data_IF_498309260074
#
_entry.id   IF_498309260074
#
_cell.length_a   1.000
_cell.length_b   1.000
_cell.length_c   1.000
_cell.angle_alpha   90.00
_cell.angle_beta   90.00
_cell.angle_gamma   90.00
#
_symmetry.space_group_name_H-M   'P 1'
#
loop_
_entity.id
_entity.type
_entity.pdbx_description
1 polymer ?
#
# COMPACT_ATOMS: atom_id res chain seq x y z
N UNK A 1 -23.19 -4.07 15.80
CA UNK A 1 -22.16 -4.46 14.53
C UNK A 1 -21.71 -3.16 13.94
N UNK A 2 -21.36 -2.77 14.65
CA UNK A 2 -20.70 -1.11 13.78
C UNK A 2 -19.60 -0.48 13.58
N UNK A 3 -18.59 -1.71 14.26
CA UNK A 3 -16.97 -1.73 14.16
C UNK A 3 -16.40 -2.54 13.15
N UNK A 4 -16.65 -2.40 11.87
CA UNK A 4 -15.76 -3.21 11.27
C UNK A 4 -14.80 -1.99 10.47
N UNK A 5 -13.36 -2.48 10.52
CA UNK A 5 -12.16 -2.03 9.94
C UNK A 5 -12.07 -1.47 8.57
N UNK A 6 -11.65 -0.25 8.25
CA UNK A 6 -12.18 0.10 6.72
C UNK A 6 -10.63 0.65 6.14
N UNK A 7 -10.58 -0.16 4.63
CA UNK A 7 -9.45 0.30 4.01
C UNK A 7 -9.48 1.39 3.00
N UNK A 8 -8.62 2.19 3.27
CA UNK A 8 -9.03 3.57 2.25
C UNK A 8 -7.58 2.82 1.45
N UNK A 9 -8.09 3.04 0.18
CA UNK A 9 -7.73 2.82 -1.52
C UNK A 9 -7.31 4.07 -1.82
N UNK A 10 -5.85 4.23 -2.10
CA UNK A 10 -5.19 5.48 -3.45
C UNK A 10 -5.07 4.75 -4.44
N UNK A 11 -5.98 6.06 -5.44
CA UNK A 11 -5.73 5.65 -6.55
C UNK A 11 -5.59 6.61 -7.69
N UNK A 12 -4.37 6.77 -8.35
CA UNK A 12 -4.16 7.64 -9.68
C UNK A 12 -3.09 7.37 -10.21
N UNK A 13 -2.65 8.58 -11.13
CA UNK A 13 -1.30 8.56 -12.10
C UNK A 13 -0.11 8.19 -11.08
N UNK A 14 1.20 7.78 -11.12
CA UNK A 14 2.23 8.46 -10.79
C UNK A 14 2.95 9.71 -10.44
N UNK A 15 2.95 10.28 -9.23
CA UNK A 15 3.45 11.77 -8.93
C UNK A 15 1.84 12.76 -8.96
N UNK A 16 0.85 12.12 -8.66
CA UNK A 16 0.03 12.78 -7.91
C UNK A 16 -0.52 13.10 -6.50
N UNK A 17 0.70 12.77 -5.80
CA UNK A 17 0.24 13.17 -4.58
C UNK A 17 -0.44 12.70 -3.34
N UNK A 18 -0.90 11.22 -4.19
CA UNK A 18 -1.02 9.77 -3.43
C UNK A 18 -0.55 9.29 -2.04
N UNK A 19 0.74 9.22 -1.94
CA UNK A 19 1.66 8.98 -1.11
C UNK A 19 1.59 10.14 0.30
N UNK A 20 1.97 11.51 -0.29
CA UNK A 20 1.47 12.69 0.84
C UNK A 20 0.00 12.68 1.12
N UNK A 21 -0.78 12.38 0.41
CA UNK A 21 -2.11 12.45 0.85
C UNK A 21 -2.37 11.11 2.46
N UNK A 22 -2.11 10.22 1.29
CA UNK A 22 -2.14 8.60 2.85
C UNK A 22 -0.73 8.76 4.02
N UNK A 23 -0.04 9.76 3.94
CA UNK A 23 1.15 9.94 4.75
C UNK A 23 0.25 10.90 6.14
N UNK A 24 -0.40 12.15 5.38
CA UNK A 24 -1.25 13.30 5.97
C UNK A 24 -2.12 12.72 6.81
N UNK A 25 -3.02 12.10 6.31
CA UNK A 25 -4.17 11.11 6.53
C UNK A 25 -3.90 10.20 7.94
N UNK A 26 -3.16 9.27 7.41
CA UNK A 26 -2.58 8.62 8.56
C UNK A 26 -2.19 9.26 10.03
N UNK A 27 -1.51 10.40 9.44
CA UNK A 27 -0.63 11.07 10.70
C UNK A 27 -2.18 11.74 11.78
N UNK A 28 -3.13 12.57 10.79
CA UNK A 28 -4.15 12.74 11.01
C UNK A 28 -5.24 11.85 11.89
N UNK A 29 -5.98 10.59 11.52
CA UNK A 29 -6.22 9.86 11.97
C UNK A 29 -5.72 8.99 13.56
N UNK A 30 -4.89 8.87 13.44
CA UNK A 30 -3.63 8.87 14.93
C UNK A 30 -3.98 9.24 15.70
N UNK A 31 -3.92 10.68 15.45
CA UNK A 31 -3.77 12.03 15.82
C UNK A 31 -5.11 12.18 16.84
N UNK A 32 -6.38 11.81 16.02
CA UNK A 32 -7.47 11.72 16.59
C UNK A 32 -8.37 10.56 17.77
N UNK A 33 -6.99 9.32 17.93
CA UNK A 33 -7.10 8.23 18.42
C UNK A 33 -7.60 7.28 17.30
N UNK A 34 -7.95 7.20 16.18
CA UNK A 34 -8.29 6.01 15.18
C UNK A 34 -6.81 5.50 15.05
N UNK A 35 -6.66 4.12 15.32
CA UNK A 35 -5.29 3.42 15.22
C UNK A 35 -5.33 3.08 13.29
N UNK A 36 -4.41 3.52 12.47
CA UNK A 36 -4.23 3.57 11.39
C UNK A 36 -2.44 3.47 10.79
N UNK A 37 -2.66 2.29 9.64
CA UNK A 37 -1.26 2.29 9.22
C UNK A 37 -1.24 3.10 7.65
N UNK A 38 0.00 3.01 7.19
CA UNK A 38 0.08 3.37 5.48
C UNK A 38 0.74 2.17 5.30
N UNK A 39 -0.11 1.34 4.06
CA UNK A 39 0.71 0.28 3.04
C UNK A 39 0.87 0.70 1.70
N UNK A 40 2.17 1.17 1.71
CA UNK A 40 2.43 1.37 0.45
C UNK A 40 3.31 0.75 -0.86
N UNK A 41 2.85 -0.23 -1.89
CA UNK A 41 3.11 -1.04 -2.44
C UNK A 41 4.08 -0.78 -3.14
N UNK A 42 4.77 0.46 -3.53
CA UNK A 42 5.77 0.76 -3.86
C UNK A 42 6.96 0.68 -2.99
N UNK A 43 6.92 1.14 -1.82
CA UNK A 43 8.06 -0.20 -0.94
C UNK A 43 8.35 -1.28 -0.85
N UNK A 44 7.00 -2.02 -1.15
CA UNK A 44 7.58 -3.92 -0.93
C UNK A 44 7.97 -4.02 -2.14
N UNK A 45 7.73 -3.40 -3.80
CA UNK A 45 8.37 -3.17 -4.63
C UNK A 45 9.82 -3.10 -4.62
N UNK A 46 10.12 -2.07 -3.69
CA UNK A 46 12.10 -1.92 -3.76
C UNK A 46 12.73 -2.58 -2.92
N UNK A 47 11.91 -3.39 -1.95
CA UNK A 47 12.13 -4.18 -1.43
C UNK A 47 12.07 -5.77 -1.85
N UNK A 48 11.20 -5.85 -3.09
CA UNK A 48 11.36 -7.38 -4.09
C UNK A 48 12.52 -6.97 -4.95
N UNK A 49 12.63 -6.53 -5.47
CA UNK A 49 13.63 -5.69 -6.63
C UNK A 49 14.65 -4.65 -6.15
N UNK A 50 15.65 -5.02 -6.03
CA UNK A 50 17.03 -4.31 -5.74
C UNK A 50 17.71 -3.53 -6.85
N UNK A 51 17.43 -4.34 -7.97
CA UNK A 51 18.47 -4.06 -9.18
C UNK A 51 17.20 -3.52 -10.45
N UNK A 52 16.04 -3.57 -10.64
CA UNK A 52 15.28 -2.73 -11.65
C UNK A 52 15.51 -0.95 -11.60
N UNK A 53 16.08 -0.23 -12.04
CA UNK A 53 15.91 1.23 -12.13
C UNK A 53 15.40 1.89 -13.34
N UNK A 54 14.82 0.93 -14.14
CA UNK A 54 14.34 1.22 -15.72
C UNK A 54 12.94 1.72 -15.40
N UNK A 55 12.00 2.27 -16.70
CA UNK A 55 10.94 2.05 -16.73
C UNK A 55 10.29 1.13 -17.44
N UNK A 56 11.25 0.65 -18.11
CA UNK A 56 11.21 -0.87 -19.07
C UNK A 56 10.09 -1.93 -18.10
N UNK A 57 10.54 -2.01 -16.31
CA UNK A 57 9.61 -2.85 -15.43
C UNK A 57 8.13 -2.59 -15.49
N UNK A 58 7.96 -1.24 -15.91
CA UNK A 58 6.54 -0.70 -15.53
C UNK A 58 5.26 -1.02 -17.34
N UNK A 59 5.91 -1.70 -18.23
CA UNK A 59 5.86 -1.69 -19.55
C UNK A 59 4.63 -2.86 -19.21
N UNK A 60 3.59 -2.29 -19.98
CA UNK A 60 2.49 -3.23 -19.86
C UNK A 60 2.55 -5.18 -20.47
N UNK A 61 4.06 -4.50 -21.31
CA UNK A 61 4.18 -6.23 -22.31
C UNK A 61 5.02 -6.77 -21.78
N UNK A 62 5.49 -6.31 -20.15
CA UNK A 62 6.59 -7.06 -19.35
C UNK A 62 5.80 -7.61 -18.16
N UNK A 63 5.71 -9.04 -18.51
CA UNK A 63 4.95 -9.75 -17.95
C UNK A 63 5.61 -10.27 -16.55
N UNK A 64 7.05 -10.23 -16.53
CA UNK A 64 7.90 -10.76 -15.79
C UNK A 64 7.33 -9.54 -14.03
N UNK A 65 7.66 -8.36 -14.82
CA UNK A 65 7.00 -7.32 -13.58
C UNK A 65 5.61 -6.81 -13.73
N UNK A 66 4.88 -7.12 -14.83
CA UNK A 66 3.26 -7.41 -14.10
C UNK A 66 3.41 -8.49 -12.99
N UNK A 67 3.92 -9.63 -12.97
CA UNK A 67 4.04 -11.03 -11.96
C UNK A 67 4.62 -10.04 -10.76
N UNK A 68 5.75 -9.71 -10.45
CA UNK A 68 6.00 -9.30 -9.32
C UNK A 68 5.11 -7.86 -8.64
N UNK A 69 4.72 -7.30 -9.86
CA UNK A 69 3.70 -6.26 -8.98
C UNK A 69 2.73 -6.71 -8.47
N UNK A 70 2.04 -7.70 -9.30
CA UNK A 70 1.17 -8.78 -8.37
C UNK A 70 1.18 -9.05 -6.76
N UNK A 71 2.82 -9.37 -7.10
CA UNK A 71 2.85 -10.46 -5.47
C UNK A 71 3.20 -9.62 -4.53
N UNK A 72 3.77 -8.06 -4.94
CA UNK A 72 4.04 -6.99 -3.97
C UNK A 72 2.46 -6.40 -3.76
N UNK A 73 1.72 -6.14 -4.09
CA UNK A 73 0.06 -5.82 -3.75
C UNK A 73 -0.81 -6.94 -3.05
N UNK A 74 -0.19 -8.32 -3.22
CA UNK A 74 -0.80 -9.52 -2.54
C UNK A 74 -0.32 -9.62 -0.78
N UNK A 75 1.44 -9.19 -1.16
CA UNK A 75 2.02 -9.04 0.10
C UNK A 75 1.44 -8.27 1.27
N UNK A 76 1.22 -6.82 0.55
CA UNK A 76 0.57 -6.04 1.36
C UNK A 76 -1.04 -5.90 1.73
N UNK A 77 -1.15 -6.25 0.80
CA UNK A 77 -3.02 -7.01 1.36
C UNK A 77 -2.77 -7.98 2.24
N UNK A 78 -2.09 -8.97 2.48
CA UNK A 78 -1.82 -9.62 3.45
C UNK A 78 -1.38 -9.19 5.00
N UNK A 79 -0.38 -8.00 4.89
CA UNK A 79 -0.20 -7.57 5.78
C UNK A 79 -1.25 -6.24 6.26
N UNK A 80 -2.00 -5.91 5.58
CA UNK A 80 -3.29 -5.24 5.88
C UNK A 80 -4.33 -6.40 6.72
N UNK A 81 -4.44 -7.07 6.49
CA UNK A 81 -5.41 -8.44 7.14
C UNK A 81 -4.57 -8.73 8.14
N UNK A 82 -3.38 -9.13 8.37
CA UNK A 82 -3.58 -9.10 9.85
C UNK A 82 -3.18 -7.75 10.24
N UNK A 83 -3.21 -6.31 9.98
CA UNK A 83 -2.80 -5.61 10.90
C UNK A 83 -4.68 -5.30 11.06
N UNK A 84 -5.99 -5.36 10.35
CA UNK A 84 -6.84 -5.13 10.93
C UNK A 84 -7.74 -6.06 11.56
N UNK A 85 -6.94 -7.55 11.43
CA UNK A 85 -7.93 -8.64 12.14
C UNK A 85 -6.81 -9.28 13.35
N UNK A 86 -5.40 -9.07 13.42
CA UNK A 86 -4.85 -9.26 14.26
C UNK A 86 -4.04 -8.39 15.47
N UNK A 87 -3.98 -7.39 15.05
CA UNK A 87 -3.00 -6.13 15.53
C UNK A 87 -3.83 -4.91 15.76
N UNK A 88 -5.64 -5.00 16.45
CA UNK A 88 -6.00 -4.13 16.37
C UNK A 88 -6.26 -2.68 15.68
N UNK A 89 -5.88 -2.48 14.00
CA UNK A 89 -6.17 -1.80 13.34
C UNK A 89 -7.36 -1.22 13.15
N UNK A 90 -7.89 -0.16 12.87
CA UNK A 90 -9.11 0.31 12.41
C UNK A 90 -9.34 0.73 11.13
N UNK A 91 -8.17 1.10 10.83
CA UNK A 91 -8.32 1.87 9.22
C UNK A 91 -6.57 1.64 8.40
#
# INVERSE_FOLDING_TARGET
MTNCPTLIVTVGLPARGKTYISKKLTRYLNWIGVPTREFNVGQYRRECVKIYKSFEFFRPDNEEGLKIRQQCASAALNDVRQYLADEGGQV
#
